data_IF_853137163888
#
_entry.id   IF_853137163888
#
_cell.length_a   1.000
_cell.length_b   1.000
_cell.length_c   1.000
_cell.angle_alpha   90.00
_cell.angle_beta   90.00
_cell.angle_gamma   90.00
#
_symmetry.space_group_name_H-M   'P 1'
#
loop_
_entity.id
_entity.type
_entity.pdbx_description
1 polymer ?
#
# COMPACT_ATOMS: atom_id res chain seq x y z
N UNK A 1 -19.19 45.57 -26.15
CA UNK A 1 -18.23 44.50 -26.21
C UNK A 1 -18.64 43.19 -25.27
N UNK A 2 -19.21 42.18 -25.59
CA UNK A 2 -20.06 41.15 -25.18
C UNK A 2 -18.29 40.16 -24.99
N UNK A 3 -17.78 40.39 -23.81
CA UNK A 3 -16.99 39.42 -23.05
C UNK A 3 -17.55 38.01 -22.81
N UNK A 4 -17.19 37.08 -23.75
CA UNK A 4 -17.48 35.35 -23.77
C UNK A 4 -16.61 35.43 -22.18
N UNK A 5 -17.33 34.38 -21.39
CA UNK A 5 -16.91 33.88 -19.59
C UNK A 5 -15.74 33.09 -20.50
N UNK A 6 -14.42 33.10 -19.94
CA UNK A 6 -13.00 32.37 -20.08
C UNK A 6 -13.88 30.69 -20.04
N UNK A 7 -13.65 30.20 -20.44
CA UNK A 7 -13.75 28.28 -20.26
C UNK A 7 -12.52 28.21 -20.03
N UNK A 8 -12.45 27.67 -18.66
CA UNK A 8 -11.45 27.19 -18.04
C UNK A 8 -11.20 25.76 -18.71
N UNK A 9 -9.96 25.13 -19.22
CA UNK A 9 -9.13 24.25 -19.30
C UNK A 9 -9.70 22.87 -18.71
N UNK A 10 -9.76 21.65 -19.74
CA UNK A 10 -9.81 20.27 -18.60
C UNK A 10 -9.14 20.42 -18.14
N UNK A 11 -7.67 20.57 -18.24
CA UNK A 11 -6.84 20.90 -17.27
C UNK A 11 -6.71 21.14 -16.40
N UNK A 12 -6.87 22.51 -16.41
CA UNK A 12 -6.96 23.56 -14.58
C UNK A 12 -8.27 22.88 -13.94
N UNK A 13 -8.89 22.11 -14.35
CA UNK A 13 -10.27 21.69 -13.65
C UNK A 13 -9.86 20.34 -12.75
N UNK A 14 -8.72 19.65 -13.53
CA UNK A 14 -8.38 18.24 -13.03
C UNK A 14 -7.68 18.52 -11.55
N UNK A 15 -6.59 19.25 -12.12
CA UNK A 15 -5.49 20.72 -11.19
C UNK A 15 -6.66 21.09 -9.86
N UNK A 16 -7.91 21.94 -10.21
CA UNK A 16 -8.17 21.77 -9.25
C UNK A 16 -8.60 21.47 -8.24
N UNK A 17 -9.48 20.04 -9.04
CA UNK A 17 -10.08 19.09 -7.88
C UNK A 17 -9.15 18.50 -7.58
N UNK A 18 -7.75 18.30 -8.00
CA UNK A 18 -6.94 17.73 -7.42
C UNK A 18 -6.35 18.35 -6.24
N UNK A 19 -6.46 19.58 -6.19
CA UNK A 19 -5.92 20.92 -4.93
C UNK A 19 -7.28 20.83 -3.80
N UNK A 20 -8.21 20.61 -3.90
CA UNK A 20 -9.59 20.61 -3.00
C UNK A 20 -9.11 18.85 -2.53
N UNK A 21 -9.56 18.01 -3.35
CA UNK A 21 -9.20 16.32 -2.74
C UNK A 21 -8.01 16.37 -1.97
N UNK A 22 -7.05 17.29 -2.39
CA UNK A 22 -4.96 16.65 -1.12
C UNK A 22 -5.76 17.95 -0.14
N UNK A 23 -6.30 19.06 0.07
CA UNK A 23 -6.63 19.76 0.85
C UNK A 23 -7.62 19.34 2.04
N UNK A 24 -8.68 18.66 1.44
CA UNK A 24 -9.78 17.77 2.45
C UNK A 24 -9.07 16.20 3.13
N UNK A 25 -8.04 16.23 2.26
CA UNK A 25 -7.21 14.42 2.63
C UNK A 25 -6.71 15.20 3.86
N UNK A 26 -5.41 16.21 3.32
CA UNK A 26 -4.67 17.00 5.12
C UNK A 26 -5.30 17.50 6.01
N UNK A 27 -6.70 18.25 5.78
CA UNK A 27 -7.65 18.19 6.75
C UNK A 27 -8.05 17.18 7.61
N UNK A 28 -8.60 15.97 6.95
CA UNK A 28 -9.19 14.79 7.85
C UNK A 28 -8.17 14.14 8.49
N UNK A 29 -6.61 13.93 8.00
CA UNK A 29 -5.71 13.29 8.76
C UNK A 29 -5.40 14.23 9.68
N UNK A 30 -5.76 15.93 9.92
CA UNK A 30 -5.10 16.10 10.98
C UNK A 30 -5.86 16.33 12.06
N UNK A 31 -7.16 16.40 11.58
CA UNK A 31 -8.47 16.75 12.39
C UNK A 31 -9.56 15.57 13.20
N UNK A 32 -9.55 14.54 11.80
CA UNK A 32 -9.75 13.30 12.47
C UNK A 32 -9.06 12.65 13.16
N UNK A 33 -9.06 12.26 14.14
CA UNK A 33 -8.73 11.58 15.34
C UNK A 33 -8.53 9.59 15.00
N UNK A 34 -9.44 9.75 14.73
CA UNK A 34 -10.04 8.06 13.82
C UNK A 34 -9.59 7.38 12.80
N UNK A 35 -8.90 9.18 11.86
CA UNK A 35 -8.49 8.47 10.04
C UNK A 35 -7.32 7.13 10.01
N UNK A 36 -8.11 6.62 9.51
CA UNK A 36 -6.68 5.46 9.33
C UNK A 36 -7.48 5.22 7.53
N UNK A 37 -6.30 5.27 6.97
CA UNK A 37 -5.53 4.34 5.70
C UNK A 37 -6.49 3.27 5.90
N UNK A 38 -7.23 3.29 4.25
CA UNK A 38 -7.87 1.20 4.65
C UNK A 38 -7.65 1.63 2.90
N UNK A 39 -6.92 0.43 2.74
CA UNK A 39 -6.71 -0.17 1.53
C UNK A 39 -7.71 0.20 0.32
N UNK A 40 -8.13 0.07 -1.11
CA UNK A 40 -8.99 0.03 -1.94
C UNK A 40 -9.53 -1.13 -1.95
N UNK A 41 -10.16 -1.53 -1.64
CA UNK A 41 -10.62 -3.21 -2.19
C UNK A 41 -12.23 -3.15 -2.85
N UNK A 42 -11.91 -3.18 -4.64
CA UNK A 42 -12.99 -2.97 -5.12
C UNK A 42 -14.17 -3.71 -5.16
N UNK A 43 -15.43 -3.55 -5.17
CA UNK A 43 -16.61 -4.82 -4.56
C UNK A 43 -16.51 -5.98 -5.08
N UNK A 44 -16.70 -6.98 -5.09
CA UNK A 44 -16.86 -8.42 -6.25
C UNK A 44 -18.03 -8.08 -6.92
N UNK A 45 -19.11 -6.97 -6.83
CA UNK A 45 -19.90 -6.92 -7.68
C UNK A 45 -19.47 -5.73 -8.51
N UNK A 46 -18.72 -5.10 -8.56
CA UNK A 46 -18.14 -4.42 -9.17
C UNK A 46 -16.92 -4.93 -10.86
N UNK A 47 -17.76 -4.49 -11.82
CA UNK A 47 -16.51 -4.92 -13.20
C UNK A 47 -15.10 -5.33 -12.28
N UNK A 48 -14.28 -3.84 -12.16
CA UNK A 48 -12.99 -4.09 -11.30
C UNK A 48 -13.16 -5.59 -10.16
N UNK A 49 -13.98 -5.24 -9.51
CA UNK A 49 -13.54 -6.77 -8.80
C UNK A 49 -13.57 -8.16 -9.27
N UNK A 50 -14.41 -8.19 -10.14
CA UNK A 50 -14.83 -9.61 -10.71
C UNK A 50 -13.41 -9.59 -11.43
N UNK A 51 -12.61 -8.66 -12.41
CA UNK A 51 -11.19 -8.82 -12.97
C UNK A 51 -10.47 -9.10 -12.21
N UNK A 52 -10.37 -8.16 -10.75
CA UNK A 52 -9.43 -8.26 -10.24
C UNK A 52 -9.36 -9.71 -9.96
N UNK A 53 -10.38 -10.24 -9.47
CA UNK A 53 -10.78 -11.93 -8.72
C UNK A 53 -10.12 -12.69 -9.77
N UNK A 54 -10.42 -12.87 -10.93
CA UNK A 54 -10.10 -13.71 -12.26
C UNK A 54 -8.81 -13.56 -12.17
N UNK A 55 -8.02 -12.52 -11.99
CA UNK A 55 -6.65 -12.29 -12.79
C UNK A 55 -6.10 -13.12 -11.41
N UNK A 56 -6.12 -12.87 -10.43
CA UNK A 56 -5.59 -13.37 -8.71
C UNK A 56 -5.71 -14.72 -8.99
N UNK A 57 -6.66 -15.08 -9.74
CA UNK A 57 -7.50 -16.71 -9.17
C UNK A 57 -6.10 -17.24 -10.17
N UNK A 58 -6.01 -16.76 -11.92
CA UNK A 58 -5.34 -17.47 -12.60
C UNK A 58 -4.00 -17.09 -12.74
N UNK A 59 -3.83 -16.42 -11.44
CA UNK A 59 -2.31 -16.19 -11.08
C UNK A 59 -2.06 -17.25 -10.78
N UNK A 60 -2.49 -17.20 -9.45
CA UNK A 60 -2.09 -18.97 -8.61
C UNK A 60 -2.73 -20.13 -9.30
N UNK A 61 -3.74 -20.31 -9.78
CA UNK A 61 -4.02 -21.44 -10.55
C UNK A 61 -2.34 -21.97 -11.59
N UNK A 62 -1.94 -20.84 -12.27
CA UNK A 62 -0.58 -21.19 -13.23
C UNK A 62 0.37 -21.59 -11.89
N UNK A 63 0.41 -20.94 -10.67
CA UNK A 63 1.54 -20.97 -10.01
C UNK A 63 1.46 -22.74 -9.11
N UNK A 64 0.27 -22.80 -9.33
CA UNK A 64 -0.11 -24.65 -8.83
C UNK A 64 0.17 -25.19 -9.85
N UNK A 65 0.02 -25.25 -11.04
CA UNK A 65 0.37 -25.81 -12.55
C UNK A 65 2.09 -26.06 -12.81
N UNK A 66 2.51 -24.93 -12.42
CA UNK A 66 3.75 -24.71 -12.63
C UNK A 66 4.72 -25.19 -11.38
N UNK A 67 4.42 -25.21 -10.02
CA UNK A 67 4.74 -26.45 -9.07
C UNK A 67 4.83 -27.79 -9.21
N UNK A 68 3.34 -28.36 -9.55
CA UNK A 68 3.00 -29.33 -9.75
C UNK A 68 3.68 -30.27 -10.89
N UNK A 69 4.34 -29.34 -11.98
CA UNK A 69 5.27 -30.08 -12.69
C UNK A 69 6.47 -30.94 -12.71
N UNK A 70 6.63 -32.09 -13.93
CA UNK A 70 7.63 -32.99 -13.66
C UNK A 70 9.11 -32.34 -14.87
N UNK A 71 9.94 -31.49 -14.46
CA UNK A 71 10.65 -31.32 -13.43
C UNK A 71 9.51 -29.63 -12.96
N UNK A 72 9.70 -29.97 -11.93
CA UNK A 72 9.11 -28.57 -11.27
C UNK A 72 9.57 -26.90 -11.76
N UNK A 73 8.54 -26.16 -11.98
CA UNK A 73 8.70 -24.45 -12.89
C UNK A 73 8.76 -23.44 -11.55
N UNK A 74 9.50 -23.29 -11.01
CA UNK A 74 9.46 -22.13 -10.19
C UNK A 74 9.51 -21.09 -10.76
N UNK A 75 9.32 -20.32 -11.63
CA UNK A 75 9.51 -18.66 -12.25
C UNK A 75 8.52 -17.98 -11.52
N UNK A 76 6.75 -18.47 -11.43
CA UNK A 76 6.20 -17.59 -10.82
C UNK A 76 6.90 -17.30 -9.23
N UNK A 77 7.41 -18.37 -8.45
CA UNK A 77 7.46 -18.44 -7.07
C UNK A 77 8.90 -17.69 -6.86
N UNK A 78 9.65 -17.54 -7.58
CA UNK A 78 11.02 -16.49 -7.80
C UNK A 78 10.19 -14.94 -7.64
N UNK A 79 9.36 -14.64 -8.49
CA UNK A 79 8.61 -13.40 -8.75
C UNK A 79 8.23 -12.93 -7.22
N UNK A 80 7.17 -13.86 -7.00
CA UNK A 80 6.66 -14.08 -5.41
C UNK A 80 7.65 -13.62 -4.51
N UNK A 81 8.84 -14.27 -4.13
CA UNK A 81 9.82 -14.21 -3.19
C UNK A 81 10.52 -12.82 -3.33
N UNK A 82 10.83 -12.39 -5.04
CA UNK A 82 11.23 -11.28 -5.02
C UNK A 82 10.39 -10.27 -4.43
N UNK A 83 8.97 -10.14 -4.53
CA UNK A 83 8.04 -9.10 -4.09
C UNK A 83 8.27 -9.16 -2.84
N UNK A 84 7.95 -10.29 -1.82
CA UNK A 84 7.93 -10.14 -0.46
C UNK A 84 9.27 -9.68 0.24
N UNK A 85 10.44 -9.92 -0.31
CA UNK A 85 11.70 -9.45 -0.16
C UNK A 85 11.43 -7.29 -0.55
N UNK A 86 11.07 -7.46 -1.32
CA UNK A 86 10.92 -5.68 -1.57
C UNK A 86 9.40 -5.18 -0.56
N UNK A 87 8.55 -6.35 -0.38
CA UNK A 87 7.52 -5.96 0.82
C UNK A 87 8.17 -5.86 2.29
N UNK A 88 9.00 -6.68 2.99
CA UNK A 88 9.05 -6.89 3.78
C UNK A 88 10.25 -5.39 4.23
N UNK A 89 11.03 -5.34 3.20
CA UNK A 89 12.65 -4.04 3.02
C UNK A 89 11.71 -2.92 3.59
N UNK A 90 10.43 -2.59 2.93
CA UNK A 90 9.41 -1.55 2.75
C UNK A 90 8.71 -1.33 4.45
N UNK A 91 8.77 -2.27 4.87
CA UNK A 91 8.67 -2.32 6.49
C UNK A 91 9.55 -2.33 7.36
N UNK A 92 10.61 -2.12 6.92
CA UNK A 92 11.83 -1.58 8.19
C UNK A 92 11.90 -0.09 8.16
N UNK A 93 12.35 0.14 9.27
CA UNK A 93 12.77 1.64 9.16
C UNK A 93 13.95 1.79 9.76
N UNK A 94 15.30 3.20 9.11
CA UNK A 94 16.06 3.13 8.92
C UNK A 94 17.33 2.40 9.61
N UNK A 95 16.78 2.57 11.21
CA UNK A 95 17.54 1.63 12.20
C UNK A 95 17.66 0.50 12.10
N UNK A 96 17.00 -0.75 11.28
CA UNK A 96 17.33 -2.05 10.92
C UNK A 96 17.86 -2.06 10.45
N UNK A 97 19.35 -2.49 10.41
CA UNK A 97 20.44 -2.29 9.36
C UNK A 97 20.88 -3.83 9.51
N UNK A 98 21.00 -4.52 10.49
CA UNK A 98 20.76 -5.70 10.84
C UNK A 98 20.24 -6.56 10.10
N UNK A 99 18.65 -6.23 10.56
CA UNK A 99 17.39 -6.83 9.41
C UNK A 99 17.70 -7.00 8.10
N UNK A 100 17.76 -5.85 7.32
CA UNK A 100 17.94 -5.46 6.13
C UNK A 100 18.95 -6.62 5.71
N UNK A 101 20.13 -6.62 6.33
CA UNK A 101 21.68 -7.18 5.96
C UNK A 101 21.33 -8.75 5.48
N UNK A 102 20.62 -9.26 6.86
CA UNK A 102 19.72 -10.87 6.76
C UNK A 102 18.94 -10.82 5.74
N UNK A 103 17.89 -10.19 5.47
CA UNK A 103 16.85 -9.94 4.19
C UNK A 103 17.87 -10.01 3.17
N UNK A 104 18.50 -9.76 2.93
CA UNK A 104 19.74 -9.10 1.53
C UNK A 104 20.15 -10.79 1.17
N UNK A 105 20.80 -10.98 2.58
CA UNK A 105 21.32 -12.61 2.57
C UNK A 105 20.67 -13.71 2.23
N UNK A 106 20.10 -13.71 2.65
CA UNK A 106 18.57 -14.78 2.58
C UNK A 106 17.59 -15.22 1.35
N UNK A 107 17.17 -13.99 1.16
CA UNK A 107 16.25 -13.71 -0.11
C UNK A 107 17.24 -13.08 -1.41
N UNK A 108 18.53 -13.78 -1.55
CA UNK A 108 19.40 -13.59 -2.30
C UNK A 108 18.67 -14.09 -3.88
N UNK A 109 18.27 -13.30 -4.61
CA UNK A 109 17.79 -13.37 -6.10
C UNK A 109 18.94 -14.37 -7.16
N UNK A 110 20.01 -14.09 -6.94
CA UNK A 110 21.25 -15.03 -7.97
C UNK A 110 21.22 -16.14 -7.47
N UNK A 111 21.37 -16.10 -6.18
CA UNK A 111 21.13 -17.59 -5.21
C UNK A 111 20.14 -18.70 -5.40
N UNK A 112 18.71 -17.96 -4.95
CA UNK A 112 17.45 -18.53 -5.52
C UNK A 112 17.75 -19.11 -6.97
N UNK A 113 17.82 -18.12 -7.94
CA UNK A 113 18.13 -18.56 -9.13
C UNK A 113 18.91 -20.04 -9.63
N UNK A 114 20.05 -19.82 -8.88
CA UNK A 114 21.27 -21.14 -9.00
C UNK A 114 20.77 -22.30 -8.20
N UNK A 115 19.83 -21.92 -7.27
CA UNK A 115 19.25 -23.01 -6.34
C UNK A 115 18.05 -23.70 -6.93
N UNK A 116 17.58 -23.27 -7.81
CA UNK A 116 16.25 -23.29 -8.93
C UNK A 116 17.44 -24.07 -10.12
N UNK A 117 18.21 -23.91 -10.84
CA UNK A 117 18.55 -24.14 -11.96
C UNK A 117 19.22 -25.61 -11.32
N UNK A 118 19.64 -26.04 -10.39
CA UNK A 118 20.15 -26.98 -9.86
C UNK A 118 18.92 -28.10 -8.82
N UNK A 119 17.71 -27.21 -8.85
CA UNK A 119 16.45 -28.32 -7.83
C UNK A 119 16.72 -28.62 -7.01
N UNK A 120 17.55 -27.77 -6.42
CA UNK A 120 18.00 -27.33 -4.81
C UNK A 120 16.84 -26.45 -3.80
N UNK A 121 16.20 -25.72 -4.58
CA UNK A 121 14.86 -24.81 -3.97
C UNK A 121 14.33 -25.62 -2.73
N UNK A 122 14.13 -24.81 -1.55
CA UNK A 122 13.38 -25.44 -0.33
C UNK A 122 12.53 -24.10 -0.14
N UNK A 123 11.17 -24.03 -0.65
CA UNK A 123 10.19 -23.09 -0.61
C UNK A 123 9.77 -22.96 1.27
N UNK A 124 9.96 -23.71 1.34
CA UNK A 124 9.40 -24.04 3.01
C UNK A 124 10.56 -23.69 4.03
N UNK A 125 12.07 -23.95 3.84
CA UNK A 125 13.17 -23.09 4.20
C UNK A 125 12.93 -21.50 4.41
N UNK A 126 12.37 -20.90 2.80
CA UNK A 126 12.39 -19.85 2.75
C UNK A 126 10.95 -18.71 3.08
N UNK A 127 9.93 -19.51 2.96
CA UNK A 127 8.69 -19.31 4.30
C UNK A 127 8.90 -18.74 5.37
N UNK A 128 9.66 -19.75 6.20
CA UNK A 128 9.83 -19.96 7.41
C UNK A 128 11.17 -18.70 8.07
N UNK A 129 12.06 -17.99 6.97
CA UNK A 129 12.83 -17.14 7.31
C UNK A 129 11.66 -15.95 7.32
N UNK A 130 10.70 -15.51 5.90
CA UNK A 130 9.88 -14.67 5.89
C UNK A 130 9.33 -15.01 6.83
N UNK A 131 8.11 -15.33 7.07
CA UNK A 131 7.39 -15.76 9.03
C UNK A 131 8.12 -15.55 9.88
N UNK A 132 9.40 -15.61 10.18
CA UNK A 132 10.07 -15.41 11.03
C UNK A 132 9.91 -13.65 11.69
N UNK A 133 10.56 -12.81 10.24
CA UNK A 133 10.53 -11.81 9.77
C UNK A 133 9.39 -10.90 10.09
N UNK A 134 8.43 -11.53 9.45
CA UNK A 134 7.16 -10.82 9.55
C UNK A 134 6.71 -11.24 11.40
N UNK A 135 6.93 -12.31 11.98
CA UNK A 135 6.96 -12.23 13.75
C UNK A 135 7.47 -10.90 14.12
N UNK A 136 8.76 -10.91 14.15
CA UNK A 136 9.33 -9.59 14.59
C UNK A 136 8.91 -8.46 14.34
N UNK A 137 8.28 -7.96 13.41
CA UNK A 137 8.34 -6.69 12.07
C UNK A 137 6.84 -6.25 12.94
N UNK A 138 5.71 -7.17 12.90
CA UNK A 138 4.05 -6.89 13.08
C UNK A 138 4.06 -6.53 14.04
N UNK A 139 2.96 -5.96 14.23
CA UNK A 139 1.52 -5.13 15.35
C UNK A 139 1.22 -6.39 16.17
N UNK A 140 1.15 -6.32 17.24
CA UNK A 140 0.74 -7.70 18.32
C UNK A 140 -0.78 -8.02 18.04
N UNK A 141 -1.72 -7.42 17.19
CA UNK A 141 -2.55 -7.72 16.62
C UNK A 141 -2.80 -8.28 15.73
N UNK A 142 -1.58 -8.63 14.72
CA UNK A 142 -1.29 -9.09 13.95
C UNK A 142 -0.76 -10.69 14.34
N UNK A 143 -0.53 -11.11 15.26
CA UNK A 143 0.36 -12.34 15.96
C UNK A 143 -0.19 -13.33 15.63
N UNK A 144 -1.98 -13.78 15.88
CA UNK A 144 -2.46 -14.82 15.08
C UNK A 144 -2.59 -15.14 14.01
N UNK A 145 -2.72 -14.17 13.32
CA UNK A 145 -2.63 -14.27 11.79
C UNK A 145 -1.34 -15.06 11.39
N UNK A 146 0.22 -14.44 11.53
CA UNK A 146 1.24 -14.57 11.49
C UNK A 146 1.31 -16.25 12.18
N UNK A 147 1.09 -16.70 13.51
CA UNK A 147 1.01 -17.91 14.00
C UNK A 147 0.49 -18.60 13.13
N UNK A 148 -0.72 -18.49 12.41
CA UNK A 148 -1.44 -19.01 11.76
C UNK A 148 -0.42 -19.69 9.95
N UNK A 149 0.32 -18.72 9.61
CA UNK A 149 1.03 -18.96 8.27
C UNK A 149 1.91 -20.47 8.83
N UNK A 150 2.05 -20.43 10.35
CA UNK A 150 2.90 -21.83 10.25
C UNK A 150 2.59 -23.08 9.72
N UNK A 151 1.21 -23.45 9.83
CA UNK A 151 0.08 -24.45 10.27
C UNK A 151 -0.33 -24.72 8.51
N UNK A 152 0.19 -23.91 7.63
CA UNK A 152 0.00 -23.93 5.98
C UNK A 152 0.71 -24.93 5.63
N UNK A 153 0.98 -26.05 5.00
CA UNK A 153 1.77 -27.29 4.15
C UNK A 153 1.75 -26.88 2.64
N UNK A 154 0.81 -26.52 2.13
CA UNK A 154 1.21 -26.23 0.54
C UNK A 154 1.47 -24.71 0.01
N UNK A 155 2.84 -24.82 -0.66
CA UNK A 155 3.40 -23.67 -1.36
C UNK A 155 2.71 -22.67 -1.31
N UNK A 156 1.69 -22.87 -2.12
CA UNK A 156 0.70 -21.87 -2.71
C UNK A 156 -0.16 -21.54 -1.99
N UNK A 157 -1.15 -22.09 -1.22
CA UNK A 157 -1.94 -21.32 -0.07
C UNK A 157 -0.74 -20.56 0.78
N UNK A 158 0.32 -20.62 1.04
CA UNK A 158 1.33 -20.30 2.10
C UNK A 158 1.30 -18.97 1.72
N UNK A 159 2.13 -18.83 0.48
CA UNK A 159 2.62 -18.20 -0.29
C UNK A 159 1.43 -16.67 -0.17
N UNK A 160 0.40 -17.13 -0.83
CA UNK A 160 -0.73 -16.18 -1.10
C UNK A 160 -1.11 -15.55 0.55
N UNK A 161 -1.30 -16.68 1.89
CA UNK A 161 -1.48 -16.24 3.04
C UNK A 161 -0.76 -14.89 3.68
N UNK A 162 0.91 -14.86 3.53
CA UNK A 162 1.88 -13.79 3.64
C UNK A 162 2.02 -12.95 2.92
N UNK A 163 1.85 -13.31 1.30
CA UNK A 163 1.37 -11.80 0.89
C UNK A 163 -0.34 -11.32 1.74
N UNK A 164 -1.33 -11.66 1.71
CA UNK A 164 -2.35 -11.12 2.43
C UNK A 164 -1.72 -10.57 4.13
N UNK A 165 -1.32 -11.45 4.57
CA UNK A 165 -0.58 -10.79 6.02
C UNK A 165 0.15 -9.68 5.76
N UNK A 166 1.28 -9.67 4.54
CA UNK A 166 1.89 -8.42 4.68
C UNK A 166 1.61 -7.36 3.99
N UNK A 167 0.30 -7.29 3.49
CA UNK A 167 -0.85 -6.75 2.90
C UNK A 167 -1.32 -5.80 4.11
N UNK A 168 -1.76 -6.28 5.07
CA UNK A 168 -2.12 -6.16 6.64
C UNK A 168 -0.91 -5.15 6.81
N UNK A 169 0.14 -5.90 6.94
CA UNK A 169 1.32 -5.43 8.20
C UNK A 169 1.39 -3.85 7.07
N UNK A 170 1.66 -4.00 5.97
CA UNK A 170 1.68 -2.38 5.45
C UNK A 170 0.88 -1.60 5.52
N UNK A 171 -0.67 -1.31 5.66
CA UNK A 171 -1.63 -0.87 6.15
C UNK A 171 -1.50 -0.66 7.86
N UNK A 172 -1.30 -1.56 8.59
CA UNK A 172 -0.40 -0.98 9.97
C UNK A 172 0.34 -0.02 9.85
N UNK A 173 1.53 0.12 9.35
CA UNK A 173 2.76 0.64 9.27
C UNK A 173 2.33 1.74 8.29
N UNK A 174 1.07 2.17 7.46
CA UNK A 174 0.83 3.23 7.08
C UNK A 174 0.19 4.14 7.92
N UNK A 175 -0.72 3.36 8.98
CA UNK A 175 -1.74 3.80 10.18
C UNK A 175 -0.49 4.15 11.30
N UNK A 176 0.40 3.51 11.73
CA UNK A 176 1.07 3.87 12.74
C UNK A 176 1.77 5.32 12.00
N UNK A 177 2.69 5.45 11.08
CA UNK A 177 3.31 6.23 10.66
C UNK A 177 2.25 8.08 10.53
N UNK A 178 1.02 7.96 9.78
CA UNK A 178 0.30 8.80 9.91
C UNK A 178 -0.25 9.12 11.55
N UNK A 179 -0.53 8.17 12.39
CA UNK A 179 -0.30 9.04 13.84
C UNK A 179 0.62 9.32 14.67
N UNK A 180 1.94 8.97 14.33
CA UNK A 180 3.17 9.45 14.69
C UNK A 180 3.23 10.78 14.34
N UNK A 181 3.19 10.98 12.84
CA UNK A 181 3.12 12.33 12.30
C UNK A 181 2.08 13.39 12.85
N UNK A 182 1.03 12.88 13.04
CA UNK A 182 0.03 14.21 13.24
C UNK A 182 0.15 15.10 14.39
N UNK A 183 1.11 14.81 15.70
CA UNK A 183 1.19 16.14 16.07
C UNK A 183 2.24 16.87 15.86
N UNK A 184 3.13 16.77 14.46
CA UNK A 184 3.59 17.47 13.86
C UNK A 184 3.05 17.84 12.74
N UNK A 185 1.85 17.07 12.02
CA UNK A 185 1.54 17.62 11.13
C UNK A 185 0.19 19.07 11.28
N UNK A 186 -0.16 18.53 12.67
CA UNK A 186 -1.02 19.79 13.36
C UNK A 186 -0.15 21.36 13.47
N UNK A 187 0.99 21.30 13.87
CA UNK A 187 1.71 22.29 14.07
C UNK A 187 1.64 23.64 12.84
N UNK A 188 1.74 22.44 11.60
CA UNK A 188 1.87 23.09 10.32
C UNK A 188 0.19 23.56 9.50
N UNK A 189 -0.77 22.76 10.12
CA UNK A 189 -1.87 22.32 9.36
C UNK A 189 -2.90 23.61 8.98
N UNK A 190 -2.74 24.76 10.05
CA UNK A 190 -3.15 26.13 9.32
C UNK A 190 -2.73 26.74 8.01
N UNK A 191 -1.28 26.96 8.16
CA UNK A 191 -0.38 28.02 7.46
C UNK A 191 -0.61 26.74 5.83
N UNK A 192 -0.38 25.66 6.30
CA UNK A 192 -0.95 24.69 5.09
C UNK A 192 -2.22 24.71 4.16
N UNK A 193 -3.24 24.64 4.90
CA UNK A 193 -4.56 25.31 4.24
C UNK A 193 -4.54 26.59 3.76
N UNK A 194 -4.46 27.82 4.90
CA UNK A 194 -4.71 28.85 4.64
C UNK A 194 -3.71 29.01 2.77
N UNK A 195 -3.08 28.46 3.18
CA UNK A 195 -1.82 28.40 1.36
C UNK A 195 -2.96 27.56 0.26
N UNK A 196 -3.23 26.47 0.20
CA UNK A 196 -4.01 25.65 -0.66
C UNK A 196 -5.15 26.29 -0.69
N UNK A 197 -6.07 27.30 0.12
CA UNK A 197 -6.97 27.67 -0.01
C UNK A 197 -7.15 29.11 -0.68
N UNK A 198 -6.02 29.91 -0.80
CA UNK A 198 -5.10 30.89 -1.49
C UNK A 198 -5.10 30.47 -2.84
N UNK A 199 -4.67 29.36 -3.17
CA UNK A 199 -4.12 28.34 -4.11
C UNK A 199 -5.55 28.70 -5.16
N UNK A 200 -6.83 27.82 -4.68
CA UNK A 200 -8.11 27.55 -4.76
C UNK A 200 -8.65 28.67 -5.50
N UNK A 201 -8.73 29.95 -4.74
CA UNK A 201 -9.51 31.16 -5.11
C UNK A 201 -8.64 31.80 -6.06
N UNK A 202 -7.33 31.62 -6.27
CA UNK A 202 -6.17 32.11 -7.40
C UNK A 202 -6.84 31.73 -8.74
N UNK A 203 -7.29 30.61 -8.25
CA UNK A 203 -7.40 29.45 -9.72
C UNK A 203 -8.97 29.59 -9.70
N UNK A 204 -9.91 30.33 -8.95
CA UNK A 204 -11.53 30.68 -9.45
C UNK A 204 -11.74 32.02 -8.63
N UNK A 205 -11.51 33.08 -9.46
CA UNK A 205 -12.24 34.13 -8.99
C UNK A 205 -13.70 34.18 -9.49
N UNK A 206 -14.92 34.60 -8.62
CA UNK A 206 -16.18 34.88 -8.75
C UNK A 206 -16.72 34.17 -7.51
N UNK A 207 -18.61 33.39 -8.10
CA UNK A 207 -19.50 32.78 -7.16
C UNK A 207 -19.03 31.48 -6.65
N UNK A 208 -18.03 31.03 -7.35
CA UNK A 208 -17.39 29.47 -6.92
C UNK A 208 -16.74 29.40 -5.87
N UNK A 209 -15.71 30.24 -5.75
CA UNK A 209 -14.91 30.65 -5.13
C UNK A 209 -15.53 31.13 -3.34
N UNK A 210 -16.83 31.75 -3.59
CA UNK A 210 -17.28 32.16 -2.42
C UNK A 210 -18.54 30.58 -2.08
N UNK A 211 -18.87 30.27 -2.53
CA UNK A 211 -18.84 28.71 -2.62
C UNK A 211 -17.94 27.53 -1.25
N UNK A 212 -16.92 27.56 -1.92
CA UNK A 212 -15.99 27.23 -1.14
C UNK A 212 -15.37 27.70 0.27
N UNK A 213 -15.54 29.05 0.16
CA UNK A 213 -15.13 30.09 1.28
C UNK A 213 -16.02 29.62 2.39
N UNK A 214 -17.67 29.34 1.75
CA UNK A 214 -18.67 29.23 3.06
C UNK A 214 -18.38 28.05 3.43
N UNK A 215 -18.10 27.09 2.90
CA UNK A 215 -18.14 25.15 3.46
C UNK A 215 -16.61 24.81 4.16
N UNK A 216 -15.54 26.21 4.07
CA UNK A 216 -14.41 25.73 4.74
C UNK A 216 -14.54 26.87 5.71
N UNK A 217 -15.72 28.02 6.04
CA UNK A 217 -15.74 28.46 7.60
C UNK A 217 -16.35 27.40 8.57
N UNK A 218 -16.83 25.95 7.98
CA UNK A 218 -17.72 25.60 9.01
C UNK A 218 -16.49 24.01 9.32
N UNK A 219 -15.24 24.22 8.76
CA UNK A 219 -14.16 23.49 9.25
C UNK A 219 -13.91 23.69 10.49
N UNK A 220 -13.79 23.01 11.74
CA UNK A 220 -13.45 23.08 13.31
C UNK A 220 -11.96 23.01 13.07
N UNK A 221 -11.15 24.62 13.58
CA UNK A 221 -9.87 24.70 13.93
C UNK A 221 -10.19 24.22 15.22
#
# INVERSE_FOLDING_TARGET
VSGSPPTASLSSLMELENCVSNMSLAHEIVVNRDFCFKPRNPSTDSLEGRVTEIVHRAFWDSLQEQLNSDPPNYSHAVLLLQEVKTMLQSLLLPAHVRLRSQLDEVLDMDLIGQEVDHGALDLHRLAEFVINTMASLCAPVRDPEVRALRDLKEPVELLREIFRVLGLMKTDMVNFTIQSLRPHLMQQAIQYERAKFQQILDKQPGEKGFHFQCEWKKWPL
#
